data_IF_275135019840
#
_entry.id   IF_275135019840
#
_cell.length_a   1.000
_cell.length_b   1.000
_cell.length_c   1.000
_cell.angle_alpha   90.00
_cell.angle_beta   90.00
_cell.angle_gamma   90.00
#
_symmetry.space_group_name_H-M   'P 1'
#
loop_
_entity.id
_entity.type
_entity.pdbx_description
1 polymer ?
#
# COMPACT_ATOMS: atom_id res chain seq x y z
N UNK A 1 8.98 10.83 -29.93
CA UNK A 1 10.53 10.36 -29.31
C UNK A 1 10.54 10.90 -27.79
N UNK A 2 10.82 9.99 -27.00
CA UNK A 2 10.25 10.43 -25.59
C UNK A 2 11.26 11.14 -24.90
N UNK A 3 11.14 12.04 -24.31
CA UNK A 3 13.24 12.61 -23.50
C UNK A 3 13.47 11.80 -22.66
N UNK A 4 14.51 11.69 -22.17
CA UNK A 4 15.05 10.84 -21.43
C UNK A 4 14.87 11.85 -19.49
N UNK A 5 14.34 10.77 -18.84
CA UNK A 5 14.10 10.72 -17.49
C UNK A 5 15.25 11.95 -16.98
N UNK A 6 15.07 12.87 -16.60
CA UNK A 6 16.03 13.40 -15.76
C UNK A 6 16.73 12.58 -14.15
N UNK A 7 18.17 12.49 -14.53
CA UNK A 7 18.59 11.37 -12.91
C UNK A 7 18.17 12.17 -12.24
N UNK A 8 17.88 13.66 -11.71
CA UNK A 8 17.15 14.07 -10.14
C UNK A 8 16.12 13.36 -10.24
N UNK A 9 15.10 13.48 -11.30
CA UNK A 9 13.97 12.44 -10.83
C UNK A 9 13.40 11.18 -10.44
N UNK A 10 14.60 10.40 -10.63
CA UNK A 10 15.25 8.84 -10.76
C UNK A 10 15.25 8.80 -9.03
N UNK A 11 16.44 9.86 -9.15
CA UNK A 11 16.94 9.97 -7.87
C UNK A 11 15.94 10.13 -6.43
N UNK A 12 14.91 11.07 -6.67
CA UNK A 12 14.22 11.49 -6.27
C UNK A 12 12.75 10.47 -5.98
N UNK A 13 12.16 9.75 -6.87
CA UNK A 13 11.13 8.58 -6.86
C UNK A 13 12.39 7.71 -6.06
N UNK A 14 13.34 7.22 -6.18
CA UNK A 14 13.97 6.03 -5.51
C UNK A 14 13.96 6.05 -3.94
N UNK A 15 14.08 7.67 -3.61
CA UNK A 15 14.26 8.34 -2.46
C UNK A 15 12.73 8.44 -1.57
N UNK A 16 11.92 8.12 -2.09
CA UNK A 16 10.24 8.36 -1.62
C UNK A 16 10.12 7.07 -1.77
N UNK A 17 10.21 5.63 -2.59
CA UNK A 17 9.99 4.76 -1.94
C UNK A 17 10.73 3.77 -1.06
N UNK A 18 12.08 4.09 -1.10
CA UNK A 18 12.53 3.80 0.38
C UNK A 18 11.80 4.74 2.00
N UNK A 19 11.62 5.65 1.59
CA UNK A 19 10.92 6.32 2.64
C UNK A 19 9.47 5.39 3.42
N UNK A 20 8.81 5.31 2.57
CA UNK A 20 7.59 4.12 2.11
C UNK A 20 7.91 2.77 2.59
N UNK A 21 8.72 2.52 2.42
CA UNK A 21 9.32 1.05 2.70
C UNK A 21 9.99 0.92 4.59
N UNK A 22 10.72 2.41 5.13
CA UNK A 22 11.19 2.24 6.42
C UNK A 22 10.30 2.97 7.00
N UNK A 23 8.67 3.37 6.73
CA UNK A 23 8.08 3.93 7.10
C UNK A 23 8.48 5.88 8.09
N UNK A 24 9.31 6.02 7.20
CA UNK A 24 9.86 7.89 7.75
C UNK A 24 8.11 8.88 6.84
N UNK A 25 6.84 8.55 7.92
CA UNK A 25 6.18 9.21 7.47
C UNK A 25 6.31 10.63 7.11
N UNK A 26 6.98 11.44 8.10
CA UNK A 26 6.98 12.60 8.14
C UNK A 26 7.53 12.96 6.85
N UNK A 27 8.82 12.47 6.69
CA UNK A 27 9.45 13.10 5.45
C UNK A 27 8.62 12.51 4.04
N UNK A 28 8.16 11.50 4.25
CA UNK A 28 7.48 11.13 2.77
C UNK A 28 6.33 12.19 2.67
N UNK A 29 5.69 12.87 3.56
CA UNK A 29 4.44 13.55 3.45
C UNK A 29 5.29 14.69 2.99
N UNK A 30 6.13 15.38 3.30
CA UNK A 30 6.95 16.61 3.26
C UNK A 30 7.03 16.56 1.57
N UNK A 31 7.21 15.54 1.06
CA UNK A 31 7.47 15.34 -0.29
C UNK A 31 6.37 15.16 -1.05
N UNK A 32 5.05 14.75 -0.58
CA UNK A 32 4.03 14.22 -1.12
C UNK A 32 3.49 16.13 -0.99
N UNK A 33 3.23 16.54 0.05
CA UNK A 33 3.12 18.20 0.27
C UNK A 33 3.64 19.23 -1.15
N UNK A 34 4.93 18.89 -1.13
CA UNK A 34 5.60 19.25 -2.05
C UNK A 34 5.15 18.94 -3.36
N UNK A 35 4.54 18.48 -3.98
CA UNK A 35 4.16 17.87 -4.95
C UNK A 35 4.45 16.73 -5.90
N UNK A 36 4.86 15.54 -5.11
CA UNK A 36 5.72 14.09 -5.46
C UNK A 36 4.11 13.50 -5.53
N UNK A 37 3.99 12.90 -7.26
CA UNK A 37 2.34 11.93 -7.15
C UNK A 37 2.23 11.01 -6.34
N UNK A 38 0.93 11.39 -5.25
CA UNK A 38 0.68 10.34 -4.30
C UNK A 38 0.44 8.44 -5.03
N UNK A 39 0.38 8.76 -6.36
CA UNK A 39 0.31 7.05 -7.20
C UNK A 39 1.53 6.51 -7.88
N UNK A 40 2.53 7.16 -7.25
CA UNK A 40 3.73 6.73 -8.12
C UNK A 40 4.07 5.37 -7.85
N UNK A 41 4.61 4.62 -9.02
CA UNK A 41 4.41 3.41 -8.64
C UNK A 41 6.22 3.30 -9.58
N UNK A 42 6.76 2.19 -8.58
CA UNK A 42 7.85 1.38 -8.65
C UNK A 42 7.36 0.96 -10.45
N UNK A 43 9.08 -0.02 -10.66
CA UNK A 43 9.21 -1.07 -11.44
C UNK A 43 8.38 -1.91 -11.35
N UNK A 44 7.94 -2.35 -10.18
CA UNK A 44 6.95 -3.78 -9.81
C UNK A 44 5.58 -3.61 -10.10
N UNK A 45 5.00 -2.04 -10.15
CA UNK A 45 3.76 -1.61 -10.29
C UNK A 45 3.55 -1.11 -8.60
N UNK A 46 4.40 -1.69 -7.18
CA UNK A 46 4.06 -1.30 -6.02
C UNK A 46 3.55 0.76 -5.90
N UNK A 47 2.68 0.75 -5.62
CA UNK A 47 2.38 1.91 -4.96
C UNK A 47 3.13 2.45 -3.52
N UNK A 48 3.20 3.64 -3.01
CA UNK A 48 3.04 3.79 -1.56
C UNK A 48 2.89 3.29 -0.97
N UNK A 49 1.32 3.59 -1.35
CA UNK A 49 0.46 2.47 0.14
C UNK A 49 1.07 0.85 0.22
N UNK A 50 1.25 0.41 -1.28
CA UNK A 50 1.52 -1.18 -1.00
C UNK A 50 2.56 -1.09 -0.54
N UNK A 51 3.63 -0.20 -0.91
CA UNK A 51 4.52 -0.69 0.12
C UNK A 51 4.84 -0.42 1.66
N UNK A 52 4.26 0.42 1.70
CA UNK A 52 4.03 1.03 3.74
C UNK A 52 3.41 -0.48 4.25
N UNK A 53 2.35 -0.54 3.03
CA UNK A 53 1.47 -1.99 4.16
C UNK A 53 2.28 -3.20 3.80
N UNK A 54 3.08 -3.57 2.72
CA UNK A 54 4.08 -4.19 2.98
C UNK A 54 5.04 -4.74 3.37
N UNK A 55 5.55 -3.65 4.00
CA UNK A 55 6.67 -3.55 5.43
C UNK A 55 6.20 -3.34 6.83
N UNK A 56 4.61 -3.33 6.78
CA UNK A 56 3.99 -3.33 8.35
C UNK A 56 3.98 -1.78 8.93
N UNK A 57 3.95 -0.46 8.36
CA UNK A 57 3.85 0.72 8.37
C UNK A 57 2.46 1.63 9.06
N UNK A 58 2.03 1.08 9.86
CA UNK A 58 0.71 1.69 9.66
C UNK A 58 0.32 3.33 9.98
N UNK A 59 1.13 4.41 10.61
CA UNK A 59 1.27 5.42 10.61
C UNK A 59 1.51 5.69 9.20
N UNK A 60 2.33 5.14 8.34
CA UNK A 60 2.70 5.63 6.98
C UNK A 60 1.28 5.38 6.15
N UNK A 61 0.76 4.21 6.19
CA UNK A 61 -0.15 3.73 5.47
C UNK A 61 -1.54 4.26 5.67
N UNK A 62 -1.54 5.09 6.85
CA UNK A 62 -3.16 6.01 7.51
C UNK A 62 -2.66 7.68 7.08
N UNK A 63 -1.22 8.08 7.37
CA UNK A 63 -1.60 9.10 6.44
C UNK A 63 -1.31 9.26 4.88
N UNK A 64 -1.07 7.96 4.24
CA UNK A 64 -1.00 8.03 2.92
C UNK A 64 -2.62 8.27 2.46
N UNK A 65 -3.41 7.39 3.51
CA UNK A 65 -5.24 6.81 2.94
C UNK A 65 -5.77 8.23 3.42
N UNK A 66 -5.29 9.18 4.10
CA UNK A 66 -6.00 10.73 4.35
C UNK A 66 -5.35 11.35 3.82
N UNK A 67 -4.63 11.12 2.84
CA UNK A 67 -4.26 11.88 1.44
C UNK A 67 -5.30 11.26 0.24
N UNK A 68 -5.75 10.11 0.40
CA UNK A 68 -6.44 10.17 -0.63
C UNK A 68 -5.99 9.16 -1.47
N UNK A 69 -5.25 8.18 -1.09
CA UNK A 69 -4.37 6.82 -1.92
C UNK A 69 -5.45 5.85 -2.25
N UNK A 70 -5.12 5.20 -3.35
CA UNK A 70 -5.75 4.50 -3.73
C UNK A 70 -5.82 3.07 -3.59
N UNK A 71 -6.67 2.85 -2.33
CA UNK A 71 -6.71 1.14 -1.69
C UNK A 71 -6.73 0.09 -2.75
N UNK A 72 -7.28 0.55 -3.85
CA UNK A 72 -7.75 -0.30 -4.48
C UNK A 72 -6.80 -0.72 -5.84
N UNK A 73 -5.74 -0.03 -5.75
CA UNK A 73 -4.78 -0.43 -6.94
C UNK A 73 -3.91 -1.60 -6.74
N UNK A 74 -3.38 -2.40 -7.77
CA UNK A 74 -2.74 -3.88 -7.51
C UNK A 74 -1.37 -3.41 -8.19
N UNK A 75 -0.34 -4.24 -7.47
CA UNK A 75 0.66 -3.97 -8.22
C UNK A 75 0.80 -5.23 -9.20
N UNK A 76 2.05 -5.31 -10.08
CA UNK A 76 2.14 -6.06 -11.41
C UNK A 76 1.73 -8.19 -10.86
N UNK A 77 1.74 -8.14 -9.73
CA UNK A 77 1.58 -9.25 -9.11
C UNK A 77 -0.08 -9.66 -8.32
N UNK A 78 -0.79 -8.54 -9.27
CA UNK A 78 -2.15 -8.51 -8.20
C UNK A 78 -2.49 -8.08 -7.54
N UNK A 79 -1.12 -8.04 -6.33
CA UNK A 79 -1.12 -7.91 -5.20
C UNK A 79 -1.85 -6.14 -4.72
N UNK A 80 -2.99 -6.70 -3.47
CA UNK A 80 -3.30 -4.36 -3.14
C UNK A 80 -3.10 -4.41 -1.97
N UNK A 81 -3.44 -3.36 -0.95
CA UNK A 81 -2.30 -2.91 -0.27
C UNK A 81 -2.85 -3.74 1.16
N UNK A 82 -4.44 -4.02 0.77
CA UNK A 82 -4.94 -4.75 2.05
C UNK A 82 -4.26 -6.60 1.89
N UNK A 83 -4.36 -7.21 0.55
CA UNK A 83 -3.52 -8.68 0.35
C UNK A 83 -1.89 -8.30 0.96
N UNK A 84 -1.26 -7.34 1.16
CA UNK A 84 -0.17 -7.01 1.87
C UNK A 84 0.04 -6.98 3.07
N UNK A 85 -1.48 -6.52 4.00
CA UNK A 85 -1.44 -6.49 5.26
C UNK A 85 -1.75 -7.67 5.88
N UNK A 86 -2.55 -8.27 5.09
CA UNK A 86 -2.88 -9.82 5.58
C UNK A 86 -1.70 -10.60 5.27
N UNK A 87 -0.64 -10.60 4.60
CA UNK A 87 0.15 -11.31 4.55
C UNK A 87 1.52 -11.13 5.40
N UNK A 88 1.48 -9.81 5.82
CA UNK A 88 1.81 -9.46 7.18
C UNK A 88 1.56 -9.96 8.27
N UNK A 89 0.56 -10.34 8.52
CA UNK A 89 -0.44 -10.35 9.56
C UNK A 89 -0.46 -9.80 10.33
N UNK A 90 -1.37 -8.33 9.93
CA UNK A 90 -0.67 -7.01 10.62
C UNK A 90 -2.38 -6.79 11.01
N UNK A 91 -3.23 -6.92 11.69
CA UNK A 91 -4.32 -6.76 12.51
C UNK A 91 -4.61 -5.34 12.46
N UNK A 92 -3.51 -4.08 12.76
CA UNK A 92 -4.21 -2.79 12.82
C UNK A 92 -3.89 -2.22 11.44
N UNK A 93 -3.00 -3.15 10.18
CA UNK A 93 -3.05 -2.65 8.77
C UNK A 93 -4.13 -3.08 8.44
N UNK A 94 -5.24 -4.30 8.51
CA UNK A 94 -6.05 -4.93 7.82
C UNK A 94 -6.92 -3.80 8.28
N UNK A 95 -7.47 -3.32 9.75
CA UNK A 95 -8.28 -2.47 10.12
C UNK A 95 -8.74 -1.06 9.37
N UNK A 96 -7.43 -0.55 9.55
CA UNK A 96 -7.14 0.41 9.06
C UNK A 96 -7.68 0.64 7.32
N UNK A 97 -7.10 -0.66 6.65
CA UNK A 97 -7.23 -0.50 5.28
C UNK A 97 -8.81 -0.85 4.81
N UNK A 98 -9.76 -1.57 5.87
CA UNK A 98 -11.12 -2.05 5.80
C UNK A 98 -11.84 -0.95 6.26
N UNK A 99 -11.37 0.17 7.43
CA UNK A 99 -12.26 1.05 7.90
C UNK A 99 -12.11 2.32 6.79
N UNK A 100 -11.17 2.13 5.61
CA UNK A 100 -10.92 3.34 4.90
C UNK A 100 -12.09 2.78 3.19
N UNK A 101 -12.26 1.16 3.69
CA UNK A 101 -13.18 0.80 2.37
C UNK A 101 -12.60 -0.45 1.42
N UNK A 102 -11.33 -0.34 1.53
CA UNK A 102 -10.70 -1.67 0.18
C UNK A 102 -11.35 -2.99 0.86
N UNK A 103 -11.37 -3.30 -0.51
CA UNK A 103 -12.25 -4.69 -0.84
C UNK A 103 -11.20 -5.61 -0.27
N UNK A 104 -11.78 -6.37 0.37
CA UNK A 104 -11.42 -7.64 0.55
C UNK A 104 -11.33 -8.63 -0.83
N UNK A 105 -12.03 -8.42 -1.90
CA UNK A 105 -11.74 -9.16 -2.98
C UNK A 105 -11.12 -8.84 -4.11
N UNK A 106 -10.33 -7.93 -4.03
CA UNK A 106 -9.66 -6.77 -4.88
C UNK A 106 -8.33 -7.82 -5.29
N UNK A 107 -8.07 -7.42 -6.48
CA UNK A 107 -6.68 -8.08 -6.54
C UNK A 107 -6.72 -9.60 -7.04
N UNK A 108 -5.94 -10.40 -7.09
CA UNK A 108 -5.26 -11.88 -7.13
C UNK A 108 -4.15 -12.20 -7.29
N UNK A 109 -3.69 -12.66 -5.91
CA UNK A 109 -4.65 -13.28 -5.25
C UNK A 109 -4.72 -12.24 -3.90
N UNK A 110 -6.24 -12.08 -3.78
CA UNK A 110 -6.97 -10.87 -2.79
C UNK A 110 -6.71 -11.28 -2.03
N UNK A 111 -7.20 -9.85 -0.71
CA UNK A 111 -7.05 -10.78 0.74
C UNK A 111 -7.22 -11.69 1.19
N UNK A 112 -8.41 -11.72 0.43
CA UNK A 112 -9.40 -12.77 1.40
C UNK A 112 -8.82 -14.29 0.96
N UNK A 113 -7.88 -14.59 -0.59
CA UNK A 113 -7.21 -15.62 -0.84
C UNK A 113 -6.29 -15.95 -0.44
N UNK A 114 -5.15 -14.82 0.26
CA UNK A 114 -4.19 -15.06 1.09
C UNK A 114 -4.35 -15.26 2.27
N UNK A 115 -5.06 -14.93 2.87
CA UNK A 115 -5.46 -15.44 4.19
C UNK A 115 -6.18 -16.84 4.38
N UNK A 116 -6.68 -17.63 2.86
CA UNK A 116 -7.37 -19.02 2.82
C UNK A 116 -6.05 -19.77 2.63
N UNK A 117 -4.80 -19.06 1.80
CA UNK A 117 -4.22 -19.92 1.66
C UNK A 117 -2.72 -20.27 2.42
N UNK A 118 -2.99 -19.04 3.44
CA UNK A 118 -1.27 -19.11 5.15
C UNK A 118 -2.55 -19.65 5.41
N UNK A 119 -3.68 -19.99 5.86
CA UNK A 119 -4.50 -20.89 6.58
C UNK A 119 -4.24 -19.67 8.05
N UNK A 120 -4.55 -18.32 7.91
CA UNK A 120 -4.97 -17.23 8.56
C UNK A 120 -6.30 -17.04 9.15
N UNK A 121 -6.66 -17.67 9.98
CA UNK A 121 -8.31 -17.62 10.60
C UNK A 121 -8.82 -16.23 11.40
N UNK A 122 -7.72 -15.64 11.92
CA UNK A 122 -7.84 -14.59 12.53
C UNK A 122 -8.16 -13.18 11.24
N UNK A 123 -7.14 -13.57 10.46
CA UNK A 123 -7.46 -12.34 9.36
C UNK A 123 -8.46 -12.67 8.53
N UNK A 124 -8.60 -14.20 7.98
CA UNK A 124 -10.11 -14.10 7.64
C UNK A 124 -11.26 -13.60 8.35
N UNK A 125 -11.22 -13.71 9.43
CA UNK A 125 -12.15 -13.28 10.50
C UNK A 125 -12.46 -11.55 10.61
N UNK A 126 -11.24 -10.76 10.14
CA UNK A 126 -11.35 -9.40 10.10
C UNK A 126 -11.77 -9.21 8.80
N UNK A 127 -11.68 -9.83 7.64
CA UNK A 127 -12.19 -9.58 6.26
C UNK A 127 -13.47 -10.35 6.14
N UNK A 128 -13.99 -10.92 7.20
CA UNK A 128 -15.75 -10.93 6.96
C UNK A 128 -16.75 -10.08 7.48
N UNK A 129 -15.86 -9.59 7.93
CA UNK A 129 -16.67 -7.84 9.10
C UNK A 129 -17.43 -7.24 7.72
N UNK A 130 -18.93 -7.08 7.91
CA UNK A 130 -19.76 -6.31 7.49
C UNK A 130 -19.16 -4.92 7.15
N UNK A 131 -19.00 -4.20 6.33
CA UNK A 131 -18.85 -3.04 5.48
C UNK A 131 -19.86 -1.84 6.04
N UNK A 132 -18.85 -1.18 6.52
CA UNK A 132 -19.38 0.53 7.34
C UNK A 132 -19.73 1.63 6.44
#
# INVERSE_FOLDING_TARGET
MSEPVDPGVIELAARVFDLARSGRTEELVAYLDAGVPLELTNDRGDTLLILAAYHAHPGTVAALLARGADHGRANDRGQTALAAAVFRRSEPLVRTLLDAGADPDAGGPSARETAAFFELPEMSALLERPAR
#
